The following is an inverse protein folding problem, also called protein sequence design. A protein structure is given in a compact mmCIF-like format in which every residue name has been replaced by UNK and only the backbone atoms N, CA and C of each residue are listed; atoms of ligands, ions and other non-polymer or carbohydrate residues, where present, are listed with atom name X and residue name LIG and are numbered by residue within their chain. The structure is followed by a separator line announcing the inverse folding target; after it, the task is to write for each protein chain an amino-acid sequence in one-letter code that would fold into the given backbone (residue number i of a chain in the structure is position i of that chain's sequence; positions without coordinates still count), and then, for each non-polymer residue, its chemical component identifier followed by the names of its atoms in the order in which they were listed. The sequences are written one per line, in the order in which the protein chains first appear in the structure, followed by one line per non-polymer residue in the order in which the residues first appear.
data_IF_331364102053
#
_entry.id   IF_331364102053
#
_cell.length_a   1.000
_cell.length_b   1.000
_cell.length_c   1.000
_cell.angle_alpha   90.00
_cell.angle_beta   90.00
_cell.angle_gamma   90.00
#
_symmetry.space_group_name_H-M   'P 1'
#
loop_
_entity.id
_entity.type
_entity.pdbx_description
1 polymer ?
#
# COMPACT_ATOMS: atom_id res chain seq x y z
N UNK A 1 -57.44 26.98 -3.43
CA UNK A 1 -56.93 25.87 -3.30
C UNK A 1 -55.63 25.63 -4.69
N UNK A 2 -54.43 25.92 -4.17
CA UNK A 2 -53.58 25.57 -5.28
C UNK A 2 -52.57 24.46 -4.99
N UNK A 3 -52.28 23.33 -5.85
CA UNK A 3 -51.41 22.47 -5.49
C UNK A 3 -49.93 22.91 -5.31
N UNK A 4 -49.36 22.29 -4.16
CA UNK A 4 -47.55 22.48 -4.47
C UNK A 4 -47.17 21.81 -5.46
N UNK A 5 -46.46 22.32 -6.67
CA UNK A 5 -45.68 21.46 -7.65
C UNK A 5 -44.34 20.87 -7.21
N UNK A 6 -44.74 19.32 -7.22
CA UNK A 6 -42.94 18.72 -6.58
C UNK A 6 -42.03 19.28 -6.97
N UNK A 7 -40.83 19.79 -6.53
CA UNK A 7 -39.64 20.08 -6.66
C UNK A 7 -38.81 19.26 -7.94
N UNK A 8 -38.99 19.25 -9.08
CA UNK A 8 -38.30 18.69 -10.47
C UNK A 8 -37.08 18.05 -10.07
N UNK A 9 -36.73 16.83 -10.35
CA UNK A 9 -35.68 16.07 -9.75
C UNK A 9 -34.67 16.85 -11.14
N UNK A 10 -33.50 17.05 -10.37
CA UNK A 10 -32.47 17.69 -11.24
C UNK A 10 -31.99 16.48 -12.23
N UNK A 11 -31.58 17.55 -13.52
CA UNK A 11 -31.10 16.31 -14.59
C UNK A 11 -30.19 15.02 -14.48
N UNK A 12 -30.09 14.07 -14.80
CA UNK A 12 -29.53 13.04 -14.16
C UNK A 12 -28.21 13.44 -14.85
N UNK A 13 -26.87 13.28 -13.67
CA UNK A 13 -25.25 13.54 -14.26
C UNK A 13 -25.27 12.96 -15.03
N UNK A 14 -24.79 13.58 -16.20
CA UNK A 14 -23.62 13.08 -17.52
C UNK A 14 -22.83 11.90 -17.31
N UNK A 15 -23.29 10.43 -17.20
CA UNK A 15 -22.71 9.82 -16.72
C UNK A 15 -20.93 9.97 -17.72
N UNK A 16 -20.20 10.33 -16.98
CA UNK A 16 -18.66 10.46 -17.37
C UNK A 16 -18.58 9.27 -18.44
N UNK A 17 -18.31 10.11 -19.76
CA UNK A 17 -18.12 9.08 -20.53
C UNK A 17 -16.87 8.19 -20.76
N UNK A 18 -16.94 6.91 -20.81
CA UNK A 18 -16.58 6.07 -20.45
C UNK A 18 -15.22 5.93 -22.17
N UNK A 19 -14.14 6.52 -21.68
CA UNK A 19 -13.56 6.31 -22.82
C UNK A 19 -13.36 4.95 -23.22
N UNK A 20 -13.52 4.82 -24.91
CA UNK A 20 -13.49 3.30 -25.51
C UNK A 20 -12.19 3.28 -26.42
N UNK A 21 -11.26 2.28 -26.17
CA UNK A 21 -9.89 2.11 -26.85
C UNK A 21 -10.13 2.10 -28.02
N UNK A 22 -11.29 1.32 -28.13
CA UNK A 22 -11.64 0.77 -29.51
C UNK A 22 -12.20 1.95 -30.70
N UNK A 23 -12.71 3.39 -29.84
CA UNK A 23 -13.14 4.04 -30.86
C UNK A 23 -12.57 5.09 -31.05
N UNK A 24 -12.01 4.81 -32.41
CA UNK A 24 -11.12 5.41 -33.35
C UNK A 24 -11.87 6.76 -34.12
N UNK A 25 -10.99 7.29 -35.22
CA UNK A 25 -11.88 8.58 -35.87
C UNK A 25 -12.74 7.72 -37.06
N UNK A 26 -12.56 6.57 -37.63
CA UNK A 26 -13.16 5.99 -38.58
C UNK A 26 -14.05 5.30 -37.88
N UNK A 27 -14.29 5.02 -36.89
CA UNK A 27 -15.74 4.78 -36.36
C UNK A 27 -16.63 5.96 -36.31
N UNK A 28 -16.11 6.98 -35.74
CA UNK A 28 -16.77 8.31 -36.05
C UNK A 28 -17.52 8.92 -37.23
N UNK A 29 -16.15 8.37 -38.10
CA UNK A 29 -16.94 9.08 -39.59
C UNK A 29 -18.09 7.90 -39.99
N UNK A 30 -17.78 6.33 -39.79
CA UNK A 30 -18.79 5.90 -40.34
C UNK A 30 -20.04 5.18 -39.64
N UNK A 31 -20.63 6.24 -38.12
CA UNK A 31 -21.61 6.57 -37.53
C UNK A 31 -21.91 7.76 -38.07
N UNK A 32 -21.49 9.01 -38.22
CA UNK A 32 -21.67 10.29 -38.86
C UNK A 32 -22.48 10.11 -39.73
N UNK A 33 -22.13 8.75 -40.82
CA UNK A 33 -22.39 8.41 -42.24
C UNK A 33 -23.81 7.63 -42.15
N UNK A 34 -24.25 7.00 -40.90
CA UNK A 34 -24.99 6.13 -40.37
C UNK A 34 -26.28 6.51 -40.31
N UNK A 35 -26.19 7.90 -39.40
CA UNK A 35 -27.13 8.83 -38.94
C UNK A 35 -27.35 9.42 -40.17
N UNK A 36 -26.65 10.27 -40.90
CA UNK A 36 -27.71 10.59 -42.16
C UNK A 36 -27.93 10.01 -42.94
N UNK A 37 -27.68 9.30 -43.47
CA UNK A 37 -28.29 8.06 -44.01
C UNK A 37 -29.76 7.53 -43.21
N UNK A 38 -29.96 7.72 -42.11
CA UNK A 38 -31.25 7.22 -41.32
C UNK A 38 -31.92 8.49 -41.46
N UNK A 39 -31.27 9.41 -40.92
CA UNK A 39 -32.11 10.85 -41.08
C UNK A 39 -32.78 11.19 -42.26
N UNK A 40 -32.16 10.51 -43.80
CA UNK A 40 -32.70 10.78 -44.95
C UNK A 40 -33.55 9.80 -45.26
N UNK A 41 -33.75 8.75 -44.92
CA UNK A 41 -34.56 7.44 -44.69
C UNK A 41 -35.82 7.99 -44.30
N UNK A 42 -35.12 8.18 -42.51
CA UNK A 42 -36.96 8.67 -41.80
C UNK A 42 -37.74 9.88 -42.43
N UNK A 43 -36.90 10.89 -42.87
CA UNK A 43 -37.77 11.85 -43.79
C UNK A 43 -37.99 11.36 -44.98
N UNK A 44 -38.09 10.48 -45.46
CA UNK A 44 -38.15 10.59 -46.91
C UNK A 44 -37.90 8.80 -47.01
N UNK A 45 -39.00 8.12 -47.07
CA UNK A 45 -38.84 6.61 -46.76
C UNK A 45 -39.30 6.37 -48.06
N UNK A 46 -37.96 6.53 -48.96
CA UNK A 46 -38.19 5.67 -50.33
C UNK A 46 -37.04 4.37 -50.25
N UNK A 47 -37.18 3.34 -51.21
CA UNK A 47 -36.99 2.03 -51.57
C UNK A 47 -35.14 2.07 -51.67
N UNK A 48 -34.89 3.08 -52.26
CA UNK A 48 -33.41 3.83 -52.62
C UNK A 48 -32.75 4.40 -51.22
N UNK A 49 -33.86 5.40 -50.51
CA UNK A 49 -32.86 5.41 -49.30
C UNK A 49 -32.81 4.28 -47.95
N UNK A 50 -33.91 3.81 -47.83
CA UNK A 50 -33.65 2.18 -47.10
C UNK A 50 -32.16 1.58 -47.95
N UNK A 51 -32.21 1.23 -49.03
CA UNK A 51 -30.84 1.05 -49.62
C UNK A 51 -29.94 1.18 -49.09
N UNK A 52 -29.37 2.82 -49.13
CA UNK A 52 -28.16 3.33 -48.63
C UNK A 52 -28.23 3.37 -46.75
N UNK A 53 -29.70 3.36 -46.30
CA UNK A 53 -29.35 3.40 -44.54
C UNK A 53 -28.84 1.65 -44.62
N UNK A 54 -29.44 1.07 -45.07
CA UNK A 54 -28.47 -0.36 -45.03
C UNK A 54 -27.32 -0.62 -45.05
N UNK A 55 -26.93 -0.22 -46.40
CA UNK A 55 -25.34 -0.03 -46.69
C UNK A 55 -24.59 0.81 -45.77
N UNK A 56 -24.96 1.66 -45.43
CA UNK A 56 -24.24 2.66 -43.94
C UNK A 56 -24.50 1.94 -42.66
N UNK A 57 -25.15 1.00 -42.41
CA UNK A 57 -25.17 0.75 -41.49
C UNK A 57 -24.25 -0.77 -41.34
N UNK A 58 -24.28 -1.72 -42.21
CA UNK A 58 -23.47 -2.59 -43.04
C UNK A 58 -22.11 -2.30 -42.50
N UNK A 59 -21.56 -1.19 -43.63
CA UNK A 59 -20.19 -0.87 -43.38
C UNK A 59 -19.83 -0.28 -42.08
N UNK A 60 -20.78 0.76 -40.80
CA UNK A 60 -20.29 0.69 -39.77
C UNK A 60 -20.34 -0.31 -39.03
N UNK A 61 -21.33 -1.42 -39.01
CA UNK A 61 -20.98 -2.59 -38.27
C UNK A 61 -19.45 -3.51 -38.83
N UNK A 62 -18.79 -3.64 -39.76
CA UNK A 62 -17.68 -3.76 -40.28
C UNK A 62 -16.34 -3.25 -39.34
N UNK A 63 -16.86 -1.95 -39.68
CA UNK A 63 -15.23 -0.86 -39.07
C UNK A 63 -15.61 -0.95 -37.89
N UNK A 64 -16.81 -1.08 -37.06
CA UNK A 64 -16.91 -1.54 -35.60
C UNK A 64 -16.27 -2.71 -35.13
N UNK A 65 -16.44 -3.45 -35.72
CA UNK A 65 -16.15 -5.07 -35.37
C UNK A 65 -14.40 -4.98 -35.53
N UNK A 66 -14.16 -4.68 -36.94
CA UNK A 66 -12.69 -4.46 -36.83
C UNK A 66 -11.74 -3.44 -35.87
N UNK A 67 -12.20 -2.46 -35.78
CA UNK A 67 -11.47 -2.17 -34.65
C UNK A 67 -11.40 -2.39 -32.95
N UNK A 68 -12.80 -3.34 -32.59
CA UNK A 68 -12.70 -3.96 -31.68
C UNK A 68 -11.81 -5.11 -31.45
N UNK A 69 -12.28 -5.92 -32.66
CA UNK A 69 -10.51 -6.86 -32.47
C UNK A 69 -9.29 -6.10 -32.65
N UNK A 70 -8.84 -4.81 -33.33
CA UNK A 70 -7.32 -4.77 -33.41
C UNK A 70 -7.11 -3.91 -32.14
N UNK A 71 -7.96 -3.37 -31.69
CA UNK A 71 -7.91 -2.97 -29.96
C UNK A 71 -7.46 -3.91 -28.76
N UNK A 72 -8.16 -5.36 -29.39
CA UNK A 72 -7.97 -6.44 -28.58
C UNK A 72 -6.71 -7.19 -28.30
N UNK A 73 -6.92 -7.14 -30.03
CA UNK A 73 -5.32 -7.88 -30.39
C UNK A 73 -3.80 -6.77 -29.83
N UNK A 74 -3.94 -5.29 -30.07
CA UNK A 74 -3.11 -4.31 -29.47
C UNK A 74 -2.72 -4.62 -27.38
N UNK A 75 -4.21 -4.65 -27.23
CA UNK A 75 -4.46 -4.99 -25.52
C UNK A 75 -3.45 -6.44 -25.33
N UNK A 76 -3.69 -7.54 -25.61
CA UNK A 76 -2.86 -8.73 -26.02
C UNK A 76 -1.92 -9.01 -25.93
N UNK A 77 -1.08 -7.90 -26.97
CA UNK A 77 0.08 -7.83 -27.47
C UNK A 77 0.87 -7.26 -26.26
N UNK A 78 0.43 -6.04 -25.39
CA UNK A 78 1.19 -6.11 -24.71
C UNK A 78 1.32 -6.86 -23.13
N UNK A 79 0.71 -8.08 -23.25
CA UNK A 79 0.78 -9.42 -22.20
C UNK A 79 2.35 -9.91 -22.79
N UNK A 80 3.58 -9.91 -22.47
CA UNK A 80 4.65 -10.62 -22.59
C UNK A 80 5.54 -11.22 -21.52
N UNK A 81 6.23 -11.91 -21.58
CA UNK A 81 7.13 -12.58 -20.42
C UNK A 81 7.59 -11.87 -19.32
N UNK A 82 7.90 -10.66 -20.26
CA UNK A 82 9.21 -9.39 -19.59
C UNK A 82 7.87 -8.47 -18.61
N UNK A 83 6.76 -8.67 -18.46
CA UNK A 83 5.77 -8.04 -17.54
C UNK A 83 6.04 -8.29 -16.21
N UNK A 84 6.18 -7.40 -15.21
CA UNK A 84 5.83 -7.90 -13.59
C UNK A 84 4.64 -8.34 -12.98
N UNK A 85 4.96 -9.26 -12.44
CA UNK A 85 3.85 -10.33 -11.99
C UNK A 85 2.46 -9.62 -11.68
N UNK A 86 2.54 -8.32 -10.66
CA UNK A 86 1.51 -7.43 -10.43
C UNK A 86 0.96 -6.80 -11.79
N UNK A 87 1.58 -5.88 -12.83
CA UNK A 87 1.06 -5.50 -13.67
C UNK A 87 0.18 -6.81 -14.92
N UNK A 88 0.69 -7.42 -14.71
CA UNK A 88 0.10 -8.97 -15.32
C UNK A 88 -1.75 -9.63 -15.02
N UNK A 89 -1.42 -9.25 -13.42
CA UNK A 89 -2.06 -9.77 -12.60
C UNK A 89 -3.25 -8.55 -13.07
N UNK A 90 -3.40 -7.29 -12.87
CA UNK A 90 -4.15 -5.86 -13.50
C UNK A 90 -5.02 -6.24 -14.68
N UNK A 91 -3.67 -6.42 -15.46
CA UNK A 91 -4.54 -6.80 -16.74
C UNK A 91 -5.60 -7.99 -16.84
N UNK A 92 -4.68 -8.79 -16.42
CA UNK A 92 -6.18 -10.18 -15.92
C UNK A 92 -7.46 -9.88 -14.81
N UNK A 93 -7.32 -8.97 -14.01
CA UNK A 93 -8.48 -8.67 -13.33
C UNK A 93 -9.32 -7.50 -14.60
N UNK A 94 -8.51 -6.77 -15.08
CA UNK A 94 -9.63 -6.32 -16.28
C UNK A 94 -10.07 -6.71 -17.16
N UNK A 95 -9.75 -8.01 -17.72
CA UNK A 95 -10.32 -9.02 -18.69
C UNK A 95 -11.46 -9.98 -18.08
N UNK A 96 -11.66 -10.27 -16.64
CA UNK A 96 -12.39 -10.58 -16.17
C UNK A 96 -13.45 -9.72 -15.44
N UNK A 97 -13.56 -8.08 -16.29
CA UNK A 97 -14.28 -7.39 -15.52
C UNK A 97 -14.34 -6.73 -14.20
N UNK A 98 -13.36 -7.33 -13.84
CA UNK A 98 -12.70 -6.91 -12.03
C UNK A 98 -12.05 -5.58 -12.14
N UNK A 99 -12.66 -4.21 -12.19
CA UNK A 99 -12.19 -3.24 -12.36
C UNK A 99 -11.27 -2.64 -10.40
N UNK A 100 -10.48 -2.34 -10.93
CA UNK A 100 -9.90 -1.61 -9.66
C UNK A 100 -10.52 -0.95 -9.33
N UNK A 101 -11.60 -0.64 -8.91
CA UNK A 101 -12.36 0.82 -8.50
C UNK A 101 -11.47 0.91 -7.21
N UNK A 102 -10.51 1.91 -7.34
CA UNK A 102 -9.77 2.94 -5.74
C UNK A 102 -10.88 2.89 -5.62
N UNK A 103 -11.47 2.44 -4.72
CA UNK A 103 -11.41 2.78 -3.30
C UNK A 103 -11.73 4.07 -2.22
N UNK A 104 -12.46 4.77 -3.23
CA UNK A 104 -12.97 5.74 -2.49
C UNK A 104 -14.11 5.30 -1.06
N UNK A 105 -13.91 5.24 0.02
CA UNK A 105 -14.59 4.66 1.10
C UNK A 105 -16.12 5.82 0.83
N UNK A 106 -17.18 5.61 -0.07
CA UNK A 106 -18.18 6.54 0.14
C UNK A 106 -18.94 6.55 1.17
N UNK A 107 -19.09 5.85 2.00
CA UNK A 107 -19.58 5.89 3.47
C UNK A 107 -19.11 4.25 4.38
N UNK A 108 -19.20 4.28 5.64
CA UNK A 108 -18.96 3.77 6.98
C UNK A 108 -20.16 3.48 7.54
N UNK A 109 -19.98 2.37 7.95
CA UNK A 109 -21.55 1.98 9.29
C UNK A 109 -20.15 1.45 10.26
N UNK A 110 -20.28 2.83 11.24
CA UNK A 110 -20.04 2.52 12.93
C UNK A 110 -21.37 3.12 13.87
N UNK A 111 -21.19 1.89 14.78
CA UNK A 111 -22.15 1.96 15.25
C UNK A 111 -23.64 2.28 14.71
N UNK A 112 -24.10 1.28 13.82
CA UNK A 112 -25.02 1.53 13.53
C UNK A 112 -25.62 3.07 13.10
N UNK A 113 -24.83 3.80 12.75
CA UNK A 113 -24.83 5.24 12.05
C UNK A 113 -23.95 5.00 10.64
N UNK A 114 -24.53 5.44 9.54
CA UNK A 114 -24.44 5.46 8.15
C UNK A 114 -23.42 6.81 7.74
N UNK A 115 -22.17 6.50 7.89
CA UNK A 115 -21.24 8.12 7.81
C UNK A 115 -20.71 8.22 6.45
N UNK A 116 -21.40 9.17 5.78
CA UNK A 116 -21.04 9.63 4.08
C UNK A 116 -20.02 10.51 3.73
N UNK A 117 -20.22 11.41 5.19
CA UNK A 117 -18.69 12.29 5.27
C UNK A 117 -17.25 12.32 5.23
N UNK A 118 -16.26 12.67 4.14
CA UNK A 118 -15.45 12.17 3.94
C UNK A 118 -14.13 12.78 5.26
N UNK A 119 -14.01 13.99 5.97
CA UNK A 119 -13.91 13.88 7.28
C UNK A 119 -14.15 13.02 8.26
N UNK A 120 -15.64 12.85 8.77
CA UNK A 120 -15.96 11.88 9.70
C UNK A 120 -15.31 10.19 8.64
N UNK A 121 -15.48 10.22 7.67
CA UNK A 121 -14.63 8.90 7.30
C UNK A 121 -13.36 8.21 7.71
N UNK A 122 -12.71 9.44 7.40
CA UNK A 122 -11.42 9.48 8.20
C UNK A 122 -11.02 9.57 9.35
N UNK A 123 -11.49 10.43 10.35
CA UNK A 123 -11.76 9.96 11.68
C UNK A 123 -11.97 9.27 12.04
N UNK A 124 -13.25 8.64 11.67
CA UNK A 124 -13.05 7.16 12.37
C UNK A 124 -12.22 6.09 11.69
N UNK A 125 -11.89 6.06 10.77
CA UNK A 125 -11.12 5.16 10.30
C UNK A 125 -9.59 5.27 11.07
N UNK A 126 -9.06 6.84 11.26
CA UNK A 126 -7.56 6.64 12.34
C UNK A 126 -8.54 6.10 13.68
N UNK A 127 -9.81 6.93 14.58
CA UNK A 127 -10.21 5.98 15.76
C UNK A 127 -9.89 4.40 15.75
N UNK A 128 -10.17 3.81 14.18
CA UNK A 128 -10.29 2.77 15.05
C UNK A 128 -8.84 2.20 14.20
N UNK A 129 -8.09 2.72 14.27
CA UNK A 129 -6.47 2.19 13.62
C UNK A 129 -5.83 2.79 15.24
N UNK A 130 -6.10 3.95 15.86
CA UNK A 130 -5.61 4.02 16.90
C UNK A 130 -5.68 3.51 18.20
N UNK A 131 -6.82 3.26 18.33
CA UNK A 131 -7.82 2.16 19.33
C UNK A 131 -7.31 0.23 19.69
N UNK A 132 -6.45 0.07 18.56
CA UNK A 132 -6.18 -1.44 18.09
C UNK A 132 -4.80 -1.61 19.59
N UNK A 133 -4.41 -0.43 19.97
CA UNK A 133 -3.31 -0.67 20.63
C UNK A 133 -3.29 -0.56 21.72
N UNK A 134 -5.00 -0.57 22.57
CA UNK A 134 -5.39 0.24 23.11
C UNK A 134 -5.50 -0.72 24.26
N UNK A 135 -5.30 -0.60 26.05
CA UNK A 135 -5.86 -1.44 27.15
C UNK A 135 -6.69 -2.73 27.07
N UNK A 136 -7.75 -2.31 26.27
CA UNK A 136 -8.85 -3.34 25.94
C UNK A 136 -8.47 -4.51 25.00
N UNK A 137 -7.94 -4.20 24.26
CA UNK A 137 -7.13 -5.86 23.35
C UNK A 137 -6.33 -6.44 24.01
N UNK A 138 -6.11 -6.49 25.27
CA UNK A 138 -4.69 -6.97 25.63
C UNK A 138 -5.41 -7.99 27.41
N UNK A 139 -5.16 -9.01 28.20
CA UNK A 139 -5.59 -9.70 28.71
C UNK A 139 -5.21 -8.70 29.91
N UNK A 140 -5.97 -8.97 31.17
CA UNK A 140 -5.89 -8.07 32.86
C UNK A 140 -4.02 -8.58 33.20
N UNK A 141 -3.72 -9.54 32.64
CA UNK A 141 -2.61 -10.17 33.36
C UNK A 141 -1.33 -9.14 32.45
N UNK A 142 -1.83 -9.82 30.89
CA UNK A 142 -0.75 -9.05 30.52
C UNK A 142 -0.93 -7.36 30.81
N UNK A 143 -2.01 -6.65 31.14
CA UNK A 143 -1.79 -5.00 31.24
C UNK A 143 -1.44 -4.74 32.59
N UNK A 144 -1.04 -5.60 33.78
CA UNK A 144 -0.39 -5.65 35.22
C UNK A 144 1.37 -5.78 34.63
N UNK A 145 1.40 -7.09 33.89
CA UNK A 145 2.41 -7.24 33.39
C UNK A 145 3.49 -5.94 32.86
N UNK A 146 2.58 -5.65 31.97
CA UNK A 146 3.05 -3.94 30.65
C UNK A 146 3.58 -2.39 32.00
N UNK A 147 2.60 -3.07 32.82
CA UNK A 147 2.31 -1.48 33.68
C UNK A 147 3.69 -2.12 34.65
N UNK A 148 4.16 -2.76 35.34
CA UNK A 148 4.90 -3.27 35.91
C UNK A 148 6.55 -3.02 35.36
N UNK A 149 6.80 -3.63 33.76
CA UNK A 149 7.50 -3.47 32.88
C UNK A 149 8.00 -2.02 32.42
N UNK A 150 7.00 -0.91 31.94
CA UNK A 150 7.34 0.29 31.72
C UNK A 150 7.28 1.35 32.68
N UNK A 151 7.19 0.86 34.37
CA UNK A 151 8.39 1.66 35.08
C UNK A 151 9.76 2.06 35.19
N UNK A 152 10.53 1.17 34.52
CA UNK A 152 11.76 1.10 34.32
C UNK A 152 12.07 1.67 32.72
N UNK A 153 12.76 2.85 32.79
CA UNK A 153 13.82 3.18 31.37
C UNK A 153 14.52 2.58 31.46
N UNK A 154 14.92 2.46 29.59
CA UNK A 154 15.45 1.86 29.07
C UNK A 154 16.98 2.82 28.53
N UNK A 155 17.57 2.42 28.89
CA UNK A 155 19.23 3.33 28.42
C UNK A 155 20.15 2.51 27.36
N UNK A 156 20.07 2.67 26.30
CA UNK A 156 20.92 1.79 25.62
C UNK A 156 22.50 2.83 25.64
N UNK A 157 22.79 3.68 26.75
CA UNK A 157 24.02 4.04 26.50
C UNK A 157 25.14 3.15 27.04
N UNK A 158 26.45 3.55 26.03
CA UNK A 158 27.37 2.63 25.98
C UNK A 158 28.81 3.44 25.51
N UNK A 159 30.02 2.81 26.12
CA UNK A 159 31.47 3.35 26.19
C UNK A 159 31.63 2.35 25.00
N UNK A 160 31.47 1.29 24.81
CA UNK A 160 31.80 0.10 23.60
C UNK A 160 31.73 0.68 22.24
N UNK A 161 32.88 0.82 21.82
CA UNK A 161 32.86 0.98 19.94
C UNK A 161 32.73 -0.08 19.02
N UNK A 162 31.29 -0.91 19.28
CA UNK A 162 30.94 -1.25 18.12
C UNK A 162 31.01 -0.86 16.86
N UNK A 163 31.15 -1.69 15.67
CA UNK A 163 31.40 -1.03 14.77
C UNK A 163 29.95 -0.54 14.32
N UNK A 164 28.69 -1.13 14.48
CA UNK A 164 27.39 -0.40 13.83
C UNK A 164 27.13 0.80 14.58
N UNK A 165 28.07 1.18 15.73
CA UNK A 165 27.47 2.59 16.27
C UNK A 165 28.42 3.44 15.52
N UNK A 166 28.95 3.26 14.57
CA UNK A 166 30.54 4.09 13.54
C UNK A 166 28.90 5.02 12.78
N UNK A 167 29.97 6.49 12.09
CA UNK A 167 29.24 6.86 11.37
C UNK A 167 28.83 5.95 10.02
N UNK A 168 27.56 6.48 9.40
CA UNK A 168 27.16 6.26 8.06
C UNK A 168 28.19 6.52 6.94
N UNK A 169 28.79 6.22 6.32
CA UNK A 169 29.80 5.55 5.11
C UNK A 169 28.94 6.28 3.81
N UNK A 170 29.44 7.29 2.25
CA UNK A 170 29.12 7.45 1.24
C UNK A 170 28.05 6.12 0.72
N UNK A 171 28.95 5.37 0.50
CA UNK A 171 29.14 3.68 -0.35
C UNK A 171 27.69 2.80 0.75
N UNK A 172 27.81 3.06 2.06
CA UNK A 172 25.65 2.60 2.18
C UNK A 172 24.70 3.45 2.48
N UNK A 173 25.14 4.53 1.72
CA UNK A 173 23.81 5.81 1.68
C UNK A 173 23.87 5.55 -0.31
N UNK A 174 24.59 5.27 -0.93
CA UNK A 174 24.40 5.23 -2.28
C UNK A 174 23.92 3.63 -2.55
N UNK A 175 24.33 2.49 -1.75
CA UNK A 175 23.50 1.33 -1.69
C UNK A 175 22.22 1.67 -1.24
N UNK A 176 21.71 2.02 -0.40
CA UNK A 176 20.46 2.25 0.32
C UNK A 176 19.38 2.55 -0.89
N UNK A 177 20.22 4.23 -1.35
CA UNK A 177 19.30 4.73 -1.70
C UNK A 177 18.71 3.72 -3.69
N UNK A 178 19.91 3.51 -4.10
CA UNK A 178 19.75 2.19 -4.99
C UNK A 178 18.90 1.05 -4.78
N UNK A 179 18.43 0.66 -3.42
CA UNK A 179 17.58 -0.33 -3.42
C UNK A 179 16.02 0.09 -2.92
N UNK A 180 16.06 1.50 -3.30
CA UNK A 180 14.89 2.49 -2.54
C UNK A 180 13.32 2.22 -4.12
N UNK A 181 12.18 2.25 -3.86
CA UNK A 181 11.62 2.35 -4.92
C UNK A 181 10.78 3.31 -4.79
N UNK A 182 10.67 3.43 -6.16
CA UNK A 182 9.62 4.73 -6.40
C UNK A 182 8.16 4.40 -5.31
N UNK A 183 7.86 5.12 -4.46
CA UNK A 183 6.39 4.65 -3.88
C UNK A 183 6.33 6.12 -3.57
N UNK A 184 4.94 6.52 -3.17
CA UNK A 184 4.13 7.74 -3.05
C UNK A 184 4.65 8.66 -1.93
N UNK A 185 4.60 9.94 -2.00
CA UNK A 185 5.51 10.43 -0.82
C UNK A 185 4.74 10.89 0.19
N UNK A 186 5.46 11.30 1.02
CA UNK A 186 5.04 11.43 2.94
C UNK A 186 4.12 12.76 2.44
N UNK A 187 4.29 13.76 4.08
CA UNK A 187 3.45 14.37 4.40
C UNK A 187 4.22 15.51 3.83
N UNK A 188 5.92 15.41 3.53
CA UNK A 188 6.53 16.25 3.20
C UNK A 188 6.61 16.55 1.69
N UNK A 189 5.92 15.78 0.87
CA UNK A 189 5.85 15.42 -0.56
C UNK A 189 6.86 15.65 -1.49
N UNK A 190 7.75 15.02 -0.63
CA UNK A 190 9.39 15.22 -1.08
C UNK A 190 9.54 13.36 -2.70
N UNK A 191 9.86 13.14 -3.56
CA UNK A 191 9.95 11.96 -4.55
C UNK A 191 10.91 11.29 -4.11
N UNK A 192 11.02 10.18 -4.40
CA UNK A 192 11.98 9.83 -4.65
C UNK A 192 13.21 9.72 -5.60
N UNK A 193 12.25 10.74 -6.84
CA UNK A 193 12.88 10.98 -7.92
C UNK A 193 13.47 11.98 -7.97
N UNK A 194 13.35 12.89 -6.84
CA UNK A 194 14.39 14.25 -6.57
C UNK A 194 15.68 13.30 -5.77
N UNK A 195 15.58 12.91 -5.03
CA UNK A 195 17.15 12.17 -4.69
C UNK A 195 17.36 11.38 -5.81
N UNK A 196 17.01 10.39 -6.84
CA UNK A 196 17.78 10.37 -7.41
C UNK A 196 18.10 11.29 -8.81
N UNK A 197 18.23 12.43 -8.89
CA UNK A 197 18.40 13.32 -9.88
C UNK A 197 19.48 14.42 -9.04
N UNK A 198 19.77 14.04 -7.91
CA UNK A 198 20.14 15.23 -7.34
C UNK A 198 22.37 14.72 -7.53
N UNK A 199 22.63 16.07 -7.33
CA UNK A 199 24.37 16.01 -7.56
C UNK A 199 25.29 15.02 -6.06
N UNK A 200 25.78 14.38 -6.31
CA UNK A 200 26.67 14.04 -5.40
C UNK A 200 26.78 14.65 -4.03
N UNK A 201 26.68 16.18 -4.70
CA UNK A 201 27.70 17.08 -3.04
C UNK A 201 26.12 16.89 -2.72
N UNK A 202 25.08 17.18 -2.92
CA UNK A 202 23.45 17.54 -2.68
C UNK A 202 23.44 16.23 -1.58
N UNK A 203 23.66 14.77 -2.05
CA UNK A 203 23.82 13.38 -1.58
C UNK A 203 24.47 13.63 -0.27
N UNK A 204 25.86 14.47 -0.50
CA UNK A 204 26.77 14.25 0.78
C UNK A 204 26.36 14.90 1.61
N UNK A 205 25.57 16.34 1.40
CA UNK A 205 25.13 16.99 2.66
C UNK A 205 23.95 16.33 3.22
N UNK A 206 22.89 15.60 2.41
CA UNK A 206 21.91 14.45 3.03
C UNK A 206 22.57 13.25 4.20
N UNK A 207 23.69 13.11 3.58
CA UNK A 207 24.53 12.18 4.46
C UNK A 207 25.01 12.65 5.54
N UNK A 208 25.95 13.69 5.85
CA UNK A 208 25.83 14.58 6.84
C UNK A 208 24.60 14.88 7.85
N UNK A 209 23.65 15.04 7.47
CA UNK A 209 22.48 15.46 8.09
C UNK A 209 22.24 13.67 8.73
N UNK A 210 22.03 12.81 8.20
CA UNK A 210 21.90 11.68 8.22
C UNK A 210 22.95 11.19 9.66
N UNK A 211 24.17 11.28 9.71
CA UNK A 211 25.28 11.51 10.92
C UNK A 211 25.05 12.39 11.89
N UNK A 212 25.01 13.52 11.70
CA UNK A 212 24.25 14.35 12.54
C UNK A 212 23.17 14.05 13.50
N UNK A 213 22.08 13.34 13.08
CA UNK A 213 20.97 12.75 13.24
C UNK A 213 21.42 11.51 14.10
N UNK A 214 22.20 10.51 13.65
CA UNK A 214 22.88 10.07 14.43
C UNK A 214 23.41 9.82 15.43
N UNK A 215 24.62 10.80 15.62
CA UNK A 215 25.26 11.65 16.64
C UNK A 215 24.89 12.24 18.00
N UNK A 216 23.80 12.50 17.14
CA UNK A 216 23.20 13.62 18.41
C UNK A 216 21.83 12.76 19.00
N UNK A 217 21.53 11.93 18.23
CA UNK A 217 20.28 11.20 19.23
C UNK A 217 18.77 11.78 18.67
N UNK A 218 19.31 12.45 17.99
CA UNK A 218 18.26 13.27 17.78
C UNK A 218 17.35 13.42 16.45
N UNK A 219 16.04 12.65 16.74
CA UNK A 219 15.45 12.13 15.75
C UNK A 219 14.12 13.64 15.12
N UNK A 220 13.76 13.62 13.86
CA UNK A 220 13.40 14.96 13.35
C UNK A 220 11.79 14.85 13.72
N UNK A 221 11.44 15.41 14.52
CA UNK A 221 9.93 15.81 14.66
C UNK A 221 8.44 15.62 13.37
N UNK A 222 9.32 15.67 12.70
CA UNK A 222 8.21 15.90 11.19
C UNK A 222 8.42 14.41 10.51
N UNK A 223 9.39 13.93 10.66
CA UNK A 223 9.43 12.40 10.33
C UNK A 223 8.72 11.65 11.11
N UNK A 224 8.30 11.89 12.56
CA UNK A 224 7.68 11.23 12.68
C UNK A 224 6.06 10.89 13.04
N UNK A 225 5.65 11.96 11.74
CA UNK A 225 4.34 12.21 11.30
C UNK A 225 4.13 11.16 9.81
N UNK A 226 3.31 10.68 9.55
CA UNK A 226 2.58 9.73 8.62
C UNK A 226 1.27 10.07 7.96
N UNK A 227 0.63 9.94 6.67
CA UNK A 227 -0.13 10.27 6.08
C UNK A 227 -0.60 8.57 5.67
N UNK A 228 -1.41 8.09 6.36
CA UNK A 228 -1.69 6.75 6.59
C UNK A 228 -3.27 6.64 5.23
N UNK A 229 -2.88 5.53 4.26
CA UNK A 229 -3.84 5.18 3.44
C UNK A 229 -4.95 4.20 3.67
N UNK A 230 -5.99 3.71 3.74
CA UNK A 230 -6.69 2.71 4.42
C UNK A 230 -6.78 2.02 2.68
N UNK A 231 -6.28 0.95 3.02
CA UNK A 231 -6.36 -0.16 1.68
C UNK A 231 -7.21 -1.14 2.20
N UNK A 232 -8.71 -1.60 2.04
CA UNK A 232 -9.65 -2.41 2.11
C UNK A 232 -8.63 -3.96 2.05
N UNK A 233 -9.11 -5.09 3.11
CA UNK A 233 -8.72 -5.95 2.62
C UNK A 233 -9.70 -6.72 1.80
N UNK A 234 -8.92 -7.85 0.59
CA UNK A 234 -9.33 -8.30 -0.26
C UNK A 234 -10.63 -8.95 0.13
N UNK A 235 -12.13 -9.14 -0.57
CA UNK A 235 -12.91 -10.06 -0.08
C UNK A 235 -13.79 -9.54 0.97
N UNK A 236 -13.51 -8.32 1.89
CA UNK A 236 -13.98 -7.82 3.47
C UNK A 236 -14.94 -6.79 2.88
N UNK A 237 -16.14 -6.51 3.40
CA UNK A 237 -17.21 -5.47 3.57
C UNK A 237 -16.62 -3.83 3.71
N UNK A 238 -16.62 -3.62 2.66
CA UNK A 238 -16.14 -1.98 2.95
C UNK A 238 -16.68 -1.17 3.93
N UNK A 239 -17.60 -1.37 4.73
CA UNK A 239 -18.65 -0.72 5.62
C UNK A 239 -17.89 -0.38 7.15
N UNK A 240 -16.95 -1.26 7.08
CA UNK A 240 -16.82 -1.68 8.29
C UNK A 240 -15.27 -1.58 8.05
N UNK A 241 -14.87 -0.39 9.23
CA UNK A 241 -13.32 0.24 9.48
C UNK A 241 -12.66 -0.69 9.46
N UNK A 242 -12.89 -1.35 10.46
CA UNK A 242 -11.47 -3.29 11.17
C UNK A 242 -11.21 -3.72 9.80
N UNK A 243 -11.73 -3.63 8.53
CA UNK A 243 -11.63 -4.24 7.68
C UNK A 243 -10.17 -3.50 6.55
N UNK A 244 -9.99 -2.23 7.01
CA UNK A 244 -9.06 -1.87 6.16
C UNK A 244 -7.84 -1.97 6.84
N UNK A 245 -6.50 -2.08 5.98
CA UNK A 245 -5.28 -1.92 6.00
C UNK A 245 -4.60 -0.36 6.93
N UNK A 246 -4.24 -0.09 7.46
CA UNK A 246 -3.14 1.37 7.61
C UNK A 246 -1.91 1.13 6.94
N UNK A 247 -1.90 1.53 5.85
CA UNK A 247 -0.56 2.20 4.77
C UNK A 247 -0.02 3.32 5.18
N UNK A 248 1.02 3.43 6.26
CA UNK A 248 1.36 5.10 6.54
C UNK A 248 2.71 5.46 5.45
N UNK A 249 2.31 6.23 4.59
CA UNK A 249 3.32 7.00 3.99
C UNK A 249 4.04 8.21 4.76
N UNK A 250 5.61 7.80 5.38
CA UNK A 250 6.72 8.36 5.80
C UNK A 250 7.07 9.11 4.67
N UNK A 251 8.18 10.27 5.30
CA UNK A 251 8.88 10.99 4.39
C UNK A 251 10.12 9.89 3.55
N UNK A 252 10.40 10.05 2.66
CA UNK A 252 11.37 9.31 1.57
C UNK A 252 12.78 9.76 1.94
N UNK A 253 13.42 10.78 2.74
CA UNK A 253 14.29 10.82 3.74
C UNK A 253 14.38 9.88 4.52
N UNK A 254 13.44 9.92 5.51
CA UNK A 254 13.02 9.13 6.23
C UNK A 254 13.31 7.32 6.58
N UNK A 255 12.40 7.12 5.37
CA UNK A 255 12.91 5.41 4.64
C UNK A 255 14.23 5.36 4.29
N UNK A 256 15.13 6.56 3.76
CA UNK A 256 16.21 5.91 3.39
C UNK A 256 17.39 5.75 4.48
N UNK A 257 17.04 6.44 5.58
CA UNK A 257 17.79 6.24 6.89
C UNK A 257 17.51 5.41 7.98
N UNK A 258 16.22 4.79 7.57
CA UNK A 258 15.54 3.77 8.09
C UNK A 258 16.03 2.43 7.32
N UNK A 259 16.70 2.71 6.00
CA UNK A 259 17.12 1.31 5.04
C UNK A 259 18.45 1.10 5.73
N UNK A 260 19.42 2.38 5.67
CA UNK A 260 20.70 2.26 6.28
C UNK A 260 20.59 1.61 7.52
N UNK A 261 19.81 2.27 8.35
CA UNK A 261 19.46 1.42 9.73
C UNK A 261 19.52 -0.40 10.09
N UNK A 262 18.40 -0.13 9.12
CA UNK A 262 17.71 -1.95 9.18
C UNK A 262 19.22 -2.23 8.39
N UNK A 263 20.18 -2.09 7.67
CA UNK A 263 20.92 -3.15 6.74
C UNK A 263 22.09 -3.20 7.59
N UNK A 264 22.28 -2.23 8.67
CA UNK A 264 23.28 -2.63 9.73
C UNK A 264 22.63 -3.21 10.95
N UNK A 265 21.80 -3.18 10.98
CA UNK A 265 21.02 -4.22 11.98
C UNK A 265 20.80 -5.36 11.78
N UNK A 266 19.98 -5.66 10.20
CA UNK A 266 20.46 -7.37 10.16
C UNK A 266 21.86 -7.56 9.65
N UNK A 267 23.03 -6.63 9.21
CA UNK A 267 23.63 -6.93 9.75
C UNK A 267 25.05 -7.89 10.66
N UNK A 268 24.21 -6.97 12.09
CA UNK A 268 24.81 -7.41 12.83
C UNK A 268 23.81 -8.65 13.50
N UNK A 269 22.54 -8.92 13.44
CA UNK A 269 21.68 -10.25 13.65
C UNK A 269 22.31 -11.43 13.11
N UNK A 270 22.63 -11.65 11.66
CA UNK A 270 23.13 -12.29 10.82
C UNK A 270 24.72 -12.56 11.26
N UNK A 271 25.28 -11.94 12.01
CA UNK A 271 26.74 -12.32 12.12
C UNK A 271 26.84 -12.57 13.61
N UNK A 272 26.10 -12.02 14.52
CA UNK A 272 25.65 -12.70 15.86
C UNK A 272 25.12 -14.07 16.21
N UNK A 273 23.94 -14.11 15.35
CA UNK A 273 23.42 -15.54 14.70
C UNK A 273 22.24 -15.26 15.92
N UNK A 274 22.17 -13.96 16.68
CA UNK A 274 20.63 -14.24 16.83
C UNK A 274 19.23 -14.22 16.52
N UNK A 275 19.35 -14.53 15.59
CA UNK A 275 17.70 -15.39 14.94
C UNK A 275 18.07 -16.40 14.79
N UNK A 276 16.83 -17.07 15.40
CA UNK A 276 16.81 -18.55 14.85
C UNK A 276 16.53 -19.08 13.11
N UNK A 277 17.70 -20.35 13.22
CA UNK A 277 17.91 -20.39 11.89
C UNK A 277 16.68 -21.14 11.08
N UNK A 278 15.37 -21.44 11.67
CA UNK A 278 14.17 -21.25 11.28
C UNK A 278 13.22 -20.21 10.67
N UNK A 279 13.70 -19.49 11.35
CA UNK A 279 13.08 -17.61 11.08
C UNK A 279 13.66 -17.37 9.41
N UNK A 280 12.25 -17.55 8.36
CA UNK A 280 12.95 -17.35 6.94
C UNK A 280 12.63 -15.85 6.67
N UNK A 281 11.20 -15.40 7.01
CA UNK A 281 10.29 -14.06 6.77
C UNK A 281 11.39 -13.03 6.74
N UNK A 282 11.82 -12.06 6.23
CA UNK A 282 12.50 -10.85 5.93
C UNK A 282 13.96 -11.04 6.42
N UNK A 283 14.46 -11.87 5.66
CA UNK A 283 16.01 -12.37 6.11
C UNK A 283 16.49 -12.60 4.52
N UNK A 284 17.79 -11.89 4.35
CA UNK A 284 18.18 -12.01 3.01
C UNK A 284 18.93 -13.71 2.53
N UNK A 285 18.79 -14.01 1.69
CA UNK A 285 18.43 -15.44 1.00
C UNK A 285 17.46 -16.47 1.30
N UNK A 286 16.08 -16.29 2.11
CA UNK A 286 14.93 -17.01 2.17
C UNK A 286 13.98 -16.34 1.99
N UNK A 287 13.50 -17.55 1.86
CA UNK A 287 11.97 -17.52 0.95
C UNK A 287 11.29 -17.99 1.91
N UNK A 288 9.71 -18.00 1.60
CA UNK A 288 8.75 -18.62 1.66
C UNK A 288 8.42 -20.12 1.27
N UNK A 289 9.08 -20.04 0.22
CA UNK A 289 9.33 -21.72 -0.67
C UNK A 289 10.37 -22.37 0.25
N UNK A 290 11.05 -21.87 1.42
CA UNK A 290 11.95 -22.86 1.87
C UNK A 290 11.14 -23.32 3.07
N UNK A 291 10.25 -22.50 3.33
CA UNK A 291 9.27 -23.20 4.37
C UNK A 291 8.09 -24.27 4.05
N UNK A 292 7.85 -24.20 2.99
CA UNK A 292 6.79 -24.68 1.93
C UNK A 292 7.52 -25.76 1.68
N UNK A 293 9.05 -25.89 1.82
CA UNK A 293 9.49 -27.41 1.52
C UNK A 293 9.91 -28.30 2.17
N UNK A 294 9.95 -27.47 3.51
CA UNK A 294 10.47 -28.19 4.80
C UNK A 294 9.37 -28.50 5.46
N UNK A 295 8.12 -27.99 4.98
CA UNK A 295 6.79 -28.64 5.86
C UNK A 295 6.66 -29.85 4.55
N UNK A 296 6.71 -29.57 3.48
CA UNK A 296 6.22 -31.14 2.07
C UNK A 296 7.42 -32.30 2.84
N UNK A 297 8.17 -31.62 3.12
CA UNK A 297 9.31 -33.12 3.42
C UNK A 297 9.15 -33.79 5.21
N UNK A 298 8.58 -32.44 5.66
CA UNK A 298 7.89 -33.32 6.93
C UNK A 298 6.55 -34.45 6.54
N UNK A 299 5.88 -33.82 5.90
CA UNK A 299 5.13 -34.61 5.00
C UNK A 299 5.00 -35.88 4.66
N UNK A 300 6.40 -35.55 3.59
CA UNK A 300 6.97 -36.96 3.25
C UNK A 300 7.30 -37.77 4.22
N UNK A 301 8.22 -37.54 4.91
CA UNK A 301 8.90 -38.27 5.98
C UNK A 301 7.58 -39.19 7.00
N UNK A 302 6.82 -38.20 7.48
CA UNK A 302 5.87 -39.16 7.84
C UNK A 302 4.80 -40.25 6.73
N UNK A 303 4.76 -39.99 5.89
CA UNK A 303 4.26 -41.05 4.91
C UNK A 303 5.15 -42.46 4.93
N UNK A 304 6.57 -42.42 4.73
CA UNK A 304 7.72 -43.08 4.48
C UNK A 304 7.61 -44.01 5.91
N UNK A 305 8.00 -43.15 7.38
CA UNK A 305 7.73 -44.08 8.25
C UNK A 305 6.52 -44.24 8.63
N UNK A 306 4.78 -44.56 8.47
CA UNK A 306 3.77 -44.80 8.69
C UNK A 306 3.59 -43.83 9.73
N UNK A 307 3.89 -42.57 9.90
CA UNK A 307 3.52 -41.99 11.53
C UNK A 307 2.50 -40.80 11.08
N UNK A 308 1.83 -40.37 12.03
CA UNK A 308 0.94 -38.88 11.60
C UNK A 308 1.74 -37.58 11.68
N UNK A 309 1.73 -36.73 11.29
CA UNK A 309 2.25 -35.35 11.17
C UNK A 309 0.97 -34.37 11.48
N UNK A 310 0.84 -34.05 13.02
CA UNK A 310 0.64 -32.97 13.23
C UNK A 310 1.30 -31.43 13.38
N UNK A 311 0.71 -30.83 11.80
CA UNK A 311 0.74 -29.02 12.16
C UNK A 311 -0.02 -28.07 12.93
N UNK A 312 0.31 -27.44 13.55
CA UNK A 312 -0.21 -26.00 14.42
C UNK A 312 0.24 -24.58 13.48
N UNK A 313 -0.86 -24.01 13.48
CA UNK A 313 -0.63 -22.97 12.56
C UNK A 313 -0.99 -21.77 13.34
N UNK A 314 -0.04 -21.00 14.02
CA UNK A 314 -0.89 -19.71 14.68
C UNK A 314 -0.96 -18.57 13.71
N UNK A 315 -1.85 -17.85 13.86
CA UNK A 315 -1.84 -16.26 12.87
C UNK A 315 -2.63 -15.57 14.07
N UNK A 316 -1.21 -14.40 13.52
CA UNK A 316 -1.43 -13.37 15.01
C UNK A 316 -2.35 -11.81 13.92
N UNK A 317 -3.23 -11.96 14.94
CA UNK A 317 -3.92 -10.62 14.08
C UNK A 317 -3.67 -9.14 14.42
N UNK A 318 -3.65 -8.28 13.40
CA UNK A 318 -3.20 -7.14 13.35
C UNK A 318 -1.57 -6.84 14.18
N UNK A 319 -0.40 -7.91 13.92
CA UNK A 319 0.57 -8.17 14.75
C UNK A 319 1.31 -6.86 14.98
N UNK A 320 1.72 -6.03 13.76
CA UNK A 320 2.44 -4.78 14.11
C UNK A 320 1.87 -3.58 14.49
N UNK A 321 0.32 -3.87 14.77
CA UNK A 321 -0.55 -2.63 15.57
C UNK A 321 -0.62 -2.83 17.01
N UNK A 322 -0.54 -4.62 17.17
CA UNK A 322 -0.56 -4.87 18.52
C UNK A 322 0.84 -5.26 19.32
N UNK A 323 1.54 -4.77 18.85
CA UNK A 323 3.37 -4.89 18.44
C UNK A 323 3.50 -4.01 20.28
N UNK A 324 4.07 -4.74 21.41
CA UNK A 324 4.64 -4.20 22.86
C UNK A 324 5.66 -3.24 22.76
N UNK A 325 5.81 -2.31 22.28
CA UNK A 325 7.19 -1.54 21.90
C UNK A 325 8.04 -0.98 22.54
N UNK A 326 7.50 -1.79 24.71
CA UNK A 326 8.24 -1.35 25.18
C UNK A 326 8.97 -2.58 25.77
N UNK A 327 8.85 -4.24 25.03
CA UNK A 327 9.16 -5.16 25.21
C UNK A 327 10.32 -5.85 24.10
N UNK A 328 10.09 -5.28 23.01
CA UNK A 328 10.74 -4.75 21.63
C UNK A 328 12.35 -4.23 22.70
N UNK A 329 11.97 -3.28 22.52
CA UNK A 329 13.59 -2.16 23.57
C UNK A 329 13.62 -3.16 24.97
N UNK A 330 12.85 -3.77 25.55
CA UNK A 330 13.55 -4.44 27.01
C UNK A 330 14.80 -5.84 26.06
N UNK A 331 13.61 -6.92 25.05
CA UNK A 331 14.57 -7.60 24.56
C UNK A 331 15.82 -6.96 24.18
N UNK A 332 16.09 -5.87 23.45
CA UNK A 332 17.36 -5.81 22.87
C UNK A 332 18.49 -4.99 23.93
N UNK A 333 17.81 -4.51 24.77
CA UNK A 333 18.36 -3.99 26.32
C UNK A 333 18.85 -5.86 26.86
N UNK A 334 18.30 -6.58 26.83
CA UNK A 334 18.73 -7.91 27.10
C UNK A 334 19.72 -8.96 26.62
N UNK A 335 19.89 -8.49 25.48
CA UNK A 335 20.70 -9.36 24.31
C UNK A 335 22.04 -8.41 24.45
N UNK A 336 22.12 -6.95 25.17
CA UNK A 336 23.47 -6.33 25.00
C UNK A 336 23.47 -5.44 24.19
N UNK A 337 22.69 -5.08 23.09
CA UNK A 337 22.53 -3.98 21.99
C UNK A 337 22.42 -3.16 22.96
N UNK A 338 23.55 -2.33 23.02
CA UNK A 338 23.68 -0.98 23.05
C UNK A 338 24.21 -0.06 21.93
N UNK A 339 24.14 0.98 22.32
CA UNK A 339 24.48 2.72 21.73
C UNK A 339 24.02 3.35 20.61
N UNK A 340 23.99 3.79 19.30
CA UNK A 340 23.33 4.64 18.62
C UNK A 340 22.39 3.97 18.03
N UNK A 341 22.79 2.49 17.82
CA UNK A 341 21.44 2.01 17.06
C UNK A 341 20.39 1.99 17.93
N UNK A 342 20.26 1.31 19.17
CA UNK A 342 19.25 0.89 19.36
C UNK A 342 18.45 1.84 20.31
N UNK A 343 19.08 3.16 20.32
CA UNK A 343 18.44 4.49 20.82
C UNK A 343 18.10 4.74 19.28
N UNK A 344 18.22 4.72 18.37
CA UNK A 344 17.65 5.23 17.51
C UNK A 344 16.06 4.28 17.08
N UNK A 345 16.01 2.80 17.10
CA UNK A 345 14.75 2.31 17.35
C UNK A 345 14.27 2.88 18.40
N UNK A 346 14.37 3.35 19.33
CA UNK A 346 14.08 3.84 20.69
C UNK A 346 13.03 4.86 20.47
N UNK A 347 14.07 6.03 19.95
CA UNK A 347 13.20 7.34 19.22
C UNK A 347 12.23 7.06 17.97
N UNK A 348 12.58 6.12 17.26
CA UNK A 348 12.16 5.74 16.10
C UNK A 348 10.09 5.40 16.49
N UNK A 349 10.18 4.97 17.52
CA UNK A 349 9.19 4.03 18.01
C UNK A 349 8.86 5.09 19.13
N UNK A 350 9.27 5.87 19.28
CA UNK A 350 8.36 7.01 20.08
C UNK A 350 8.07 7.97 19.52
N UNK A 351 6.97 8.41 20.11
CA UNK A 351 5.76 9.83 19.93
C UNK A 351 5.64 9.77 18.55
N UNK A 352 5.13 8.99 17.61
CA UNK A 352 4.38 9.04 16.51
C UNK A 352 2.96 9.59 16.12
N UNK A 353 2.75 10.35 15.22
CA UNK A 353 1.58 10.59 14.86
C UNK A 353 1.02 10.01 13.21
N UNK A 354 -0.10 10.45 13.21
CA UNK A 354 -0.54 10.01 12.00
C UNK A 354 -2.17 11.05 11.76
N UNK A 355 -1.82 10.91 10.16
CA UNK A 355 -3.22 11.55 9.89
C UNK A 355 -4.23 10.47 8.94
N UNK A 356 -5.29 9.99 8.85
CA UNK A 356 -5.78 9.05 7.89
C UNK A 356 -6.27 10.36 6.56
N UNK A 357 -6.07 9.90 5.50
CA UNK A 357 -6.33 10.43 4.14
C UNK A 357 -7.37 9.75 3.00
N UNK A 358 -8.36 10.11 2.97
CA UNK A 358 -9.38 9.85 2.29
C UNK A 358 -10.02 10.80 1.35
N UNK A 359 -9.64 10.56 -0.10
CA UNK A 359 -8.95 11.08 -1.24
C UNK A 359 -8.71 12.78 -0.87
N UNK A 360 -9.03 13.83 -0.77
CA UNK A 360 -8.51 14.85 -1.01
C UNK A 360 -8.42 15.40 0.56
N UNK A 361 -9.07 14.60 1.57
CA UNK A 361 -9.36 14.63 2.92
C UNK A 361 -8.94 14.26 3.89
N UNK A 362 -7.71 14.66 5.04
CA UNK A 362 -7.66 14.38 5.74
C UNK A 362 -8.08 14.50 7.75
N UNK A 363 -8.23 13.29 8.48
CA UNK A 363 -8.38 13.29 9.62
C UNK A 363 -7.91 14.65 10.04
N UNK A 364 -8.29 14.49 11.45
CA UNK A 364 -7.33 15.34 12.97
C UNK A 364 -6.06 14.53 13.15
N UNK A 365 -5.18 15.05 13.82
CA UNK A 365 -3.95 14.18 14.34
C UNK A 365 -4.22 13.01 15.26
N UNK A 366 -3.63 11.71 14.93
CA UNK A 366 -3.96 10.99 15.77
C UNK A 366 -2.15 10.16 16.21
#
# INVERSE_FOLDING_TARGET
MAIPKTPGNPPPKKKKKIWKPWWKEECKIFNKQQKKSWDKFRRYPTTSNLINFKLAKANFRRVKRTSHRKSWQAFISTITNQISSKKLWDKIRRLFGRYNDNTSVSFLNHNEQVITDAKKIANTLAEAFSAVPSASSYSQDFISHKKNGEIYDIEFNTLMDNEYNSDFHFIEFKRALSKLHATSPGPDNIHLLILTHLTETSLYHILKLFNRIWKEKKFSSLWKRAVVIPILKPGKDAKSPNNYRPIALTSVLCKLLERMVNSRLVHVWEKKKWLSPFQRGFRFGRGTVDNILLLENSIREAFVSKKHLVSILFVMEKAYDKTWRYGILKDLYGIDFKGSLPTFIQNFLKTRSFRVRIGNTLSDVF
#
